data_IF_698573737212
#
_entry.id   IF_698573737212
#
_cell.length_a   1.000
_cell.length_b   1.000
_cell.length_c   1.000
_cell.angle_alpha   90.00
_cell.angle_beta   90.00
_cell.angle_gamma   90.00
#
_symmetry.space_group_name_H-M   'P 1'
#
loop_
_entity.id
_entity.type
_entity.pdbx_description
1 polymer ?
#
# COMPACT_ATOMS: atom_id res chain seq x y z
N UNK A 1 20.43 12.83 -5.75
CA UNK A 1 20.05 12.55 -7.37
C UNK A 1 18.53 13.30 -7.52
N UNK A 2 18.18 13.99 -8.45
CA UNK A 2 17.10 15.09 -8.67
C UNK A 2 15.92 14.50 -8.74
N UNK A 3 15.85 13.11 -9.71
CA UNK A 3 14.91 12.03 -10.00
C UNK A 3 14.22 11.24 -8.65
N UNK A 4 14.82 11.10 -7.35
CA UNK A 4 14.70 10.84 -6.39
C UNK A 4 14.18 11.96 -5.44
N UNK A 5 14.40 13.26 -5.79
CA UNK A 5 13.62 14.19 -4.85
C UNK A 5 12.69 14.92 -5.25
N UNK A 6 12.42 14.31 -6.96
CA UNK A 6 11.58 14.94 -7.22
C UNK A 6 10.34 14.20 -6.84
N UNK A 7 10.39 12.51 -7.49
CA UNK A 7 9.13 11.65 -6.93
C UNK A 7 8.79 11.28 -5.60
N UNK A 8 9.80 11.72 -4.35
CA UNK A 8 9.20 11.90 -3.17
C UNK A 8 8.86 13.00 -3.09
N UNK A 9 8.99 14.15 -3.02
CA UNK A 9 8.19 14.91 -3.21
C UNK A 9 7.03 14.96 -3.87
N UNK A 10 6.49 14.04 -5.13
CA UNK A 10 5.65 13.83 -5.61
C UNK A 10 4.69 13.19 -4.57
N UNK A 11 5.25 12.36 -4.40
CA UNK A 11 4.71 11.39 -3.23
C UNK A 11 4.39 12.02 -2.01
N UNK A 12 5.22 12.80 -1.47
CA UNK A 12 4.43 13.64 -0.26
C UNK A 12 3.25 13.99 -0.44
N UNK A 13 2.85 14.92 -1.45
CA UNK A 13 2.26 15.93 -1.82
C UNK A 13 0.62 15.33 -2.04
N UNK A 14 1.39 13.92 -2.53
CA UNK A 14 -0.62 13.08 -2.88
C UNK A 14 -0.65 12.10 -1.52
N UNK A 15 0.09 11.86 -0.44
CA UNK A 15 -0.34 10.68 0.79
C UNK A 15 -0.73 11.76 1.55
N UNK A 16 -0.09 13.06 1.69
CA UNK A 16 -0.63 14.43 2.63
C UNK A 16 -1.83 15.04 2.31
N UNK A 17 -2.68 14.46 1.90
CA UNK A 17 -3.62 15.04 0.98
C UNK A 17 -4.88 15.77 2.12
N UNK A 18 -5.26 16.56 1.87
CA UNK A 18 -6.38 16.91 3.16
C UNK A 18 -7.70 16.17 3.20
N UNK A 19 -8.22 15.42 2.22
CA UNK A 19 -9.08 14.71 2.30
C UNK A 19 -9.03 13.31 2.51
N UNK A 20 -8.40 12.89 2.52
CA UNK A 20 -7.96 11.28 3.10
C UNK A 20 -7.01 11.66 3.97
N UNK A 21 -7.21 10.71 5.43
CA UNK A 21 -5.90 10.27 6.14
C UNK A 21 -4.98 9.69 5.46
N UNK A 22 -3.78 9.63 5.89
CA UNK A 22 -2.60 9.00 5.59
C UNK A 22 -2.85 8.02 5.57
N UNK A 23 -3.53 6.92 6.62
CA UNK A 23 -3.78 5.56 6.67
C UNK A 23 -4.69 5.52 5.71
N UNK A 24 -5.53 5.59 5.31
CA UNK A 24 -6.32 5.50 4.22
C UNK A 24 -5.97 5.60 3.31
N UNK A 25 -4.93 6.76 2.48
CA UNK A 25 -4.35 7.02 1.44
C UNK A 25 -3.50 5.81 1.13
N UNK A 26 -2.48 5.22 2.41
CA UNK A 26 -1.94 4.65 2.23
C UNK A 26 -2.76 2.62 1.77
N UNK A 27 -3.39 2.59 2.48
CA UNK A 27 -4.78 1.38 2.16
C UNK A 27 -5.07 1.39 0.94
N UNK A 28 -5.44 2.44 0.09
CA UNK A 28 -5.74 2.40 -1.21
C UNK A 28 -4.42 2.10 -2.13
N UNK A 29 -3.44 3.35 -1.58
CA UNK A 29 -2.39 1.87 -2.58
C UNK A 29 -1.91 0.76 -2.39
N UNK A 30 -1.92 0.13 -1.36
CA UNK A 30 -1.72 -1.02 -1.45
C UNK A 30 -2.95 -2.00 -1.59
N UNK A 31 -3.91 -1.58 -2.03
CA UNK A 31 -4.83 -1.93 -2.97
C UNK A 31 -4.31 -2.26 -4.27
N UNK A 32 -3.75 -0.82 -4.88
CA UNK A 32 -3.52 -0.75 -6.22
C UNK A 32 -2.81 -1.84 -6.55
N UNK A 33 -1.73 -1.66 -5.63
CA UNK A 33 -0.21 -1.97 -6.12
C UNK A 33 -0.42 -3.32 -5.85
N UNK A 34 -1.11 -3.96 -4.87
CA UNK A 34 -1.46 -5.49 -5.12
C UNK A 34 -2.51 -5.71 -6.46
N UNK A 35 -3.20 -5.16 -6.82
CA UNK A 35 -3.60 -5.23 -7.73
C UNK A 35 -3.47 -5.29 -9.27
N UNK A 36 -1.88 -4.81 -9.57
CA UNK A 36 -0.81 -4.80 -10.18
C UNK A 36 0.13 -5.48 -10.23
N UNK A 37 -0.23 -6.51 -8.72
CA UNK A 37 1.10 -7.81 -8.70
C UNK A 37 2.65 -6.99 -8.22
N UNK A 38 2.59 -5.54 -7.60
CA UNK A 38 3.64 -4.77 -7.42
C UNK A 38 4.56 -5.21 -6.38
N UNK A 39 5.89 -5.32 -6.54
CA UNK A 39 6.78 -5.18 -5.15
C UNK A 39 6.93 -4.38 -4.26
N UNK A 40 6.30 -3.14 -4.89
CA UNK A 40 5.91 -1.95 -3.93
C UNK A 40 5.08 -1.68 -3.00
N UNK A 41 4.21 -3.17 -3.05
CA UNK A 41 2.95 -3.39 -2.01
C UNK A 41 2.94 -3.30 -0.41
N UNK A 42 4.73 -3.33 -0.25
CA UNK A 42 5.30 -4.28 1.09
C UNK A 42 5.68 -2.64 1.50
N UNK A 43 6.42 -1.59 0.57
CA UNK A 43 6.42 -0.56 1.24
C UNK A 43 5.29 0.43 1.55
N UNK A 44 4.72 0.87 0.87
CA UNK A 44 2.99 0.96 1.40
C UNK A 44 2.58 0.27 2.56
N UNK A 45 2.42 -1.27 2.59
CA UNK A 45 1.84 -1.87 3.80
C UNK A 45 2.59 -1.15 5.47
N UNK A 46 4.55 -0.94 4.58
CA UNK A 46 4.68 -0.31 5.87
C UNK A 46 4.39 0.75 6.73
N UNK A 47 4.42 1.81 5.04
CA UNK A 47 3.15 3.55 5.35
C UNK A 47 1.86 3.14 6.09
N UNK A 48 1.17 2.54 5.85
CA UNK A 48 0.11 1.85 6.31
C UNK A 48 0.36 2.17 7.80
N UNK A 49 0.89 0.81 8.69
CA UNK A 49 1.23 0.74 9.60
C UNK A 49 2.03 1.90 10.43
N UNK A 50 2.63 2.71 10.15
CA UNK A 50 3.01 3.53 9.99
C UNK A 50 2.35 4.87 10.84
N UNK A 51 1.18 5.02 9.78
CA UNK A 51 0.30 6.03 9.82
C UNK A 51 -1.20 5.57 10.86
N UNK A 52 -0.78 3.96 11.48
CA UNK A 52 -1.58 3.50 12.66
C UNK A 52 -2.72 2.35 11.77
N UNK A 53 -2.74 2.06 10.67
CA UNK A 53 -3.39 1.11 10.23
C UNK A 53 -3.11 -0.32 10.95
N UNK A 54 -4.06 -0.77 11.27
CA UNK A 54 -4.06 -2.37 11.47
C UNK A 54 -3.86 -3.53 10.36
N UNK A 55 -3.33 -4.44 10.80
CA UNK A 55 -2.93 -5.75 9.94
C UNK A 55 -4.66 -6.13 9.91
N UNK A 56 -5.53 -6.34 10.13
CA UNK A 56 -6.68 -6.60 9.63
C UNK A 56 -7.32 -5.82 8.72
N UNK A 57 -6.82 -4.78 8.56
CA UNK A 57 -6.91 -3.10 7.78
C UNK A 57 -6.06 -3.64 6.72
N UNK A 58 -4.96 -3.81 6.39
CA UNK A 58 -3.99 -4.19 5.38
C UNK A 58 -4.18 -5.56 4.65
N UNK A 59 -5.02 -6.30 5.89
CA UNK A 59 -5.44 -7.47 4.87
C UNK A 59 -6.94 -7.72 3.84
N UNK A 60 -7.50 -6.77 4.60
CA UNK A 60 -9.00 -5.76 3.85
C UNK A 60 -8.41 -5.17 2.53
N UNK A 61 -7.55 -4.64 2.93
CA UNK A 61 -6.97 -3.87 1.65
C UNK A 61 -6.84 -4.37 -0.02
N UNK A 62 -5.62 -5.56 0.36
CA UNK A 62 -5.43 -6.74 -0.55
C UNK A 62 -7.23 -7.24 -0.67
N UNK A 63 -7.86 -7.24 0.17
CA UNK A 63 -8.72 -8.57 -0.41
C UNK A 63 -9.79 -7.80 -1.21
N UNK A 64 -9.77 -6.59 -1.17
CA UNK A 64 -10.46 -5.57 -1.93
C UNK A 64 -10.31 -5.33 -3.48
N UNK A 65 -8.41 -5.98 -3.83
CA UNK A 65 -8.03 -6.10 -5.11
C UNK A 65 -8.49 -7.40 -5.56
N UNK A 66 -8.74 -8.12 -5.13
CA UNK A 66 -9.29 -9.72 -5.41
C UNK A 66 -9.97 -10.06 -6.56
N UNK A 67 -11.64 -8.58 -6.19
CA UNK A 67 -12.50 -8.67 -7.27
C UNK A 67 -12.23 -8.46 -8.74
N UNK A 68 -10.92 -7.61 -8.77
CA UNK A 68 -10.44 -7.11 -9.76
C UNK A 68 -9.23 -7.85 -10.56
N UNK A 69 -8.54 -7.91 -9.66
CA UNK A 69 -7.23 -8.73 -10.04
C UNK A 69 -7.14 -10.37 -9.93
N UNK A 70 -7.67 -10.43 -9.21
CA UNK A 70 -7.97 -12.12 -9.35
C UNK A 70 -6.96 -12.67 -7.96
N UNK A 71 -7.17 -13.64 -7.96
CA UNK A 71 -6.10 -14.13 -6.32
C UNK A 71 -4.63 -14.10 -6.56
N UNK A 72 -4.23 -13.92 -7.51
CA UNK A 72 -2.80 -13.50 -7.86
C UNK A 72 -2.55 -12.17 -7.06
N UNK A 73 -3.31 -11.56 -6.59
CA UNK A 73 -3.29 -9.89 -6.10
C UNK A 73 -3.46 -10.54 -4.45
N UNK A 74 -4.13 -11.59 -4.09
CA UNK A 74 -4.00 -11.46 -2.48
C UNK A 74 -2.85 -12.78 -2.40
N UNK A 75 -2.05 -13.32 -3.38
CA UNK A 75 -0.42 -13.97 -3.20
C UNK A 75 0.20 -13.01 -3.12
N UNK A 76 0.35 -11.64 -3.77
CA UNK A 76 1.24 -10.81 -3.82
C UNK A 76 0.83 -10.06 -2.26
N UNK A 77 -0.24 -9.79 -1.81
CA UNK A 77 -0.42 -8.70 -0.47
C UNK A 77 0.18 -9.87 0.50
N UNK A 78 -0.28 -10.96 0.54
CA UNK A 78 -0.10 -12.18 1.12
C UNK A 78 1.64 -12.30 1.89
N UNK A 79 2.52 -12.54 0.42
CA UNK A 79 3.96 -12.22 0.84
C UNK A 79 4.46 -10.91 1.47
N UNK A 80 3.59 -10.15 0.86
CA UNK A 80 4.09 -8.49 1.06
C UNK A 80 3.76 -8.36 2.18
N UNK A 81 2.85 -9.10 3.31
CA UNK A 81 2.07 -8.83 4.80
C UNK A 81 3.32 -9.62 5.67
N UNK A 82 3.64 -10.99 4.98
CA UNK A 82 4.47 -11.86 5.81
C UNK A 82 6.01 -11.16 6.02
N UNK A 83 6.20 -10.45 5.12
CA UNK A 83 7.84 -10.02 4.86
C UNK A 83 8.18 -8.56 5.77
N UNK A 84 6.80 -7.81 6.05
CA UNK A 84 6.80 -6.85 7.30
C UNK A 84 6.38 -7.63 8.22
N UNK A 85 6.27 -8.47 8.61
CA UNK A 85 6.07 -9.07 10.03
C UNK A 85 7.71 -10.13 10.70
N UNK A 86 8.77 -9.63 9.52
CA UNK A 86 9.78 -10.05 10.24
C UNK A 86 11.28 -8.88 10.42
#
# INVERSE_FOLDING_TARGET
>A
PMGGDAYYLMREGTLSGTALEPRHAELLLVTVLASDYSNWTSVHMDGARRAGASEAEIAEAVLCAVPVAGLSAWVVGATAMDAGKN
#
